data_IF_566982188602
#
_entry.id   IF_566982188602
#
_cell.length_a   1.000
_cell.length_b   1.000
_cell.length_c   1.000
_cell.angle_alpha   90.00
_cell.angle_beta   90.00
_cell.angle_gamma   90.00
#
_symmetry.space_group_name_H-M   'P 1'
#
loop_
_entity.id
_entity.type
_entity.pdbx_description
1 polymer ?
#
# COMPACT_ATOMS: atom_id res chain seq x y z
N UNK A 1 5.34 -0.55 5.33
CA UNK A 1 4.94 -1.01 6.78
C UNK A 1 6.33 -1.17 7.34
N UNK A 2 6.21 -0.89 8.60
CA UNK A 2 7.47 -1.04 9.61
C UNK A 2 7.56 -2.18 9.71
N UNK A 3 8.73 -2.69 10.21
CA UNK A 3 8.85 -4.28 10.80
C UNK A 3 9.41 -3.73 12.58
N UNK A 4 9.50 -2.43 13.25
CA UNK A 4 9.80 -2.24 14.22
C UNK A 4 9.57 -2.75 15.30
N UNK A 5 9.77 -3.36 16.34
CA UNK A 5 8.94 -4.23 17.24
C UNK A 5 7.90 -5.17 17.14
N UNK A 6 7.07 -5.18 15.67
CA UNK A 6 6.37 -6.23 15.30
C UNK A 6 6.61 -7.53 15.86
N UNK A 7 6.22 -8.37 15.78
CA UNK A 7 6.13 -10.02 15.94
C UNK A 7 6.24 -10.25 14.90
N UNK A 8 6.89 -11.28 14.03
CA UNK A 8 7.74 -11.38 12.50
C UNK A 8 6.06 -12.47 12.18
N UNK A 9 5.61 -13.46 12.73
CA UNK A 9 4.33 -13.97 12.02
C UNK A 9 3.18 -13.33 11.92
N UNK A 10 2.99 -12.23 12.96
CA UNK A 10 1.76 -11.63 12.46
C UNK A 10 2.30 -10.45 11.69
N UNK A 11 3.25 -9.78 11.65
CA UNK A 11 3.45 -9.06 10.37
C UNK A 11 3.44 -9.99 9.11
N UNK A 12 4.10 -11.22 8.82
CA UNK A 12 4.13 -11.75 7.56
C UNK A 12 2.59 -11.80 6.89
N UNK A 13 1.66 -12.30 8.05
CA UNK A 13 0.25 -12.79 7.94
C UNK A 13 -0.24 -11.24 7.23
N UNK A 14 0.18 -10.56 7.83
CA UNK A 14 -0.70 -8.98 7.57
C UNK A 14 -0.36 -8.58 6.17
N UNK A 15 0.91 -8.89 5.98
CA UNK A 15 1.69 -8.65 4.39
C UNK A 15 1.34 -9.46 3.27
N UNK A 16 1.25 -10.80 3.97
CA UNK A 16 0.32 -11.86 2.51
C UNK A 16 -1.10 -11.19 2.63
N UNK A 17 -1.64 -11.12 3.07
CA UNK A 17 -3.62 -10.81 2.98
C UNK A 17 -3.39 -9.68 2.12
N UNK A 18 -2.46 -8.42 2.60
CA UNK A 18 -2.44 -7.43 1.92
C UNK A 18 -1.68 -7.71 -0.04
N UNK A 19 -0.35 -8.42 0.10
CA UNK A 19 -0.08 -9.53 -1.25
C UNK A 19 -1.69 -9.86 -1.93
N UNK A 20 -2.02 -10.75 -1.58
CA UNK A 20 -2.98 -11.71 -1.85
C UNK A 20 -4.28 -10.51 -2.39
N UNK A 21 -4.39 -9.37 -1.88
CA UNK A 21 -5.52 -8.64 -2.02
C UNK A 21 -6.65 -9.27 -1.55
N UNK A 22 -7.11 -9.46 -0.57
CA UNK A 22 -7.67 -10.42 0.68
C UNK A 22 -8.73 -9.37 1.72
N UNK A 23 -7.91 -8.36 1.79
CA UNK A 23 -8.96 -7.01 2.10
C UNK A 23 -9.31 -6.21 1.33
N UNK A 24 -9.13 -6.75 0.16
CA UNK A 24 -10.25 -5.65 -0.85
C UNK A 24 -11.57 -6.28 -0.89
N UNK A 25 -12.26 -5.64 -1.32
CA UNK A 25 -13.55 -5.96 -1.73
C UNK A 25 -13.80 -6.70 -3.45
N UNK A 26 -13.07 -5.79 -4.29
CA UNK A 26 -12.70 -6.83 -5.05
C UNK A 26 -11.72 -7.97 -5.27
N UNK A 27 -11.62 -8.77 -4.12
CA UNK A 27 -11.09 -9.78 -4.07
C UNK A 27 -11.36 -10.99 -5.43
N UNK A 28 -10.29 -11.44 -6.63
CA UNK A 28 -10.88 -12.48 -7.37
C UNK A 28 -9.35 -13.43 -7.27
N UNK A 29 -9.75 -14.56 -6.76
CA UNK A 29 -8.84 -15.99 -6.29
C UNK A 29 -7.53 -15.57 -7.74
N UNK A 30 -8.33 -15.72 -9.13
CA UNK A 30 -7.65 -16.00 -10.55
C UNK A 30 -7.11 -14.58 -10.70
N UNK A 31 -7.26 -13.66 -10.38
CA UNK A 31 -6.57 -12.43 -10.84
C UNK A 31 -5.72 -11.52 -9.27
N UNK A 32 -4.69 -10.73 -10.15
CA UNK A 32 -3.93 -10.55 -9.32
C UNK A 32 -3.96 -9.26 -8.99
N UNK A 33 -5.20 -9.06 -7.78
CA UNK A 33 -5.63 -7.89 -7.51
C UNK A 33 -4.88 -7.42 -5.79
N UNK A 34 -3.70 -7.59 -5.48
CA UNK A 34 -2.98 -7.56 -4.08
C UNK A 34 -2.19 -5.90 -4.92
N UNK A 35 -1.89 -5.75 -4.13
CA UNK A 35 -0.93 -4.62 -3.55
C UNK A 35 0.86 -4.84 -3.67
N UNK A 36 1.58 -3.94 -3.94
CA UNK A 36 2.94 -4.05 -3.68
C UNK A 36 3.24 -3.43 -1.80
N UNK A 37 4.05 -4.03 -1.32
CA UNK A 37 4.11 -3.84 -0.22
C UNK A 37 6.19 -3.50 0.37
N UNK A 38 5.81 -2.46 0.70
CA UNK A 38 7.38 -2.00 0.81
C UNK A 38 7.12 -2.45 2.53
N UNK A 39 9.14 -3.05 3.16
CA UNK A 39 8.90 -3.66 4.33
C UNK A 39 10.19 -2.44 4.89
N UNK A 40 10.17 -1.93 5.87
CA UNK A 40 11.43 -1.26 6.75
C UNK A 40 11.78 -1.58 7.82
N UNK A 41 13.18 -1.64 8.25
CA UNK A 41 13.51 -1.97 9.65
C UNK A 41 13.61 -3.42 10.06
N UNK A 42 13.70 -4.49 8.40
CA UNK A 42 13.35 -5.66 8.81
C UNK A 42 14.56 -6.24 9.97
N UNK A 43 15.67 -6.01 10.16
CA UNK A 43 16.51 -6.07 10.93
C UNK A 43 16.09 -5.88 12.66
N UNK A 44 15.11 -5.27 13.12
CA UNK A 44 14.66 -4.92 14.43
C UNK A 44 12.93 -5.72 14.50
N UNK A 45 13.09 -6.97 13.74
CA UNK A 45 11.95 -7.34 13.50
C UNK A 45 11.78 -8.29 14.94
N UNK A 46 10.67 -8.75 15.76
CA UNK A 46 10.55 -9.84 16.82
C UNK A 46 10.36 -10.95 16.84
N UNK A 47 10.75 -11.92 17.07
CA UNK A 47 10.18 -13.53 17.55
C UNK A 47 9.75 -13.81 18.53
N UNK A 48 8.69 -14.09 19.39
CA UNK A 48 8.53 -14.80 20.68
C UNK A 48 9.18 -15.42 20.92
N UNK A 49 9.38 -15.99 22.73
CA UNK A 49 10.09 -17.70 23.12
C UNK A 49 11.73 -17.25 22.77
N UNK A 50 11.93 -18.37 22.57
CA UNK A 50 13.20 -19.21 22.82
C UNK A 50 13.69 -19.05 21.17
N UNK A 51 12.67 -18.50 20.04
CA UNK A 51 12.98 -19.10 18.50
C UNK A 51 13.85 -18.45 18.06
N UNK A 52 14.47 -17.31 18.25
CA UNK A 52 15.74 -16.45 17.96
C UNK A 52 17.17 -17.46 17.93
N UNK A 53 16.96 -18.35 19.06
CA UNK A 53 18.25 -19.35 19.21
C UNK A 53 17.58 -20.82 18.49
N UNK A 54 16.35 -20.89 18.76
CA UNK A 54 16.08 -22.69 18.51
C UNK A 54 15.59 -22.58 17.28
N UNK A 55 15.21 -21.76 16.14
CA UNK A 55 14.63 -21.95 14.93
C UNK A 55 15.89 -22.05 14.15
N UNK A 56 16.34 -23.13 13.16
CA UNK A 56 16.87 -23.23 11.99
C UNK A 56 16.24 -23.00 10.44
N UNK A 57 16.89 -22.48 9.66
CA UNK A 57 16.64 -22.70 7.96
C UNK A 57 17.40 -23.38 7.52
N UNK A 58 16.77 -24.44 6.85
CA UNK A 58 17.46 -25.50 6.00
C UNK A 58 17.49 -25.23 4.90
N UNK A 59 18.61 -25.70 4.18
CA UNK A 59 18.72 -25.39 2.59
C UNK A 59 19.33 -26.71 2.07
N UNK A 60 18.91 -27.67 0.99
CA UNK A 60 19.66 -28.77 0.44
C UNK A 60 20.15 -28.21 -0.90
N UNK A 61 21.62 -29.01 -1.65
CA UNK A 61 21.73 -28.42 -2.66
C UNK A 61 21.10 -29.63 -3.92
N UNK A 62 20.84 -30.60 -2.99
CA UNK A 62 20.11 -31.83 -4.01
C UNK A 62 21.11 -33.08 -4.14
N UNK A 63 22.80 -32.49 -3.59
CA UNK A 63 23.70 -33.68 -3.83
C UNK A 63 23.58 -34.15 -2.03
N UNK A 64 23.99 -35.73 -1.55
CA UNK A 64 24.32 -36.33 -0.83
C UNK A 64 25.53 -35.21 0.20
N UNK A 65 24.50 -35.58 1.46
CA UNK A 65 25.67 -34.67 2.44
C UNK A 65 25.68 -33.09 2.24
N UNK A 66 24.93 -32.29 1.45
CA UNK A 66 24.87 -30.54 1.69
C UNK A 66 23.90 -30.40 2.07
N UNK A 67 23.39 -30.39 3.13
CA UNK A 67 22.49 -29.98 3.89
C UNK A 67 22.78 -29.17 4.60
N UNK A 68 22.80 -27.44 4.60
CA UNK A 68 23.08 -26.27 4.90
C UNK A 68 22.01 -25.87 6.22
N UNK A 69 22.15 -25.88 7.15
CA UNK A 69 21.70 -25.23 8.28
C UNK A 69 21.68 -23.79 8.36
N UNK A 70 21.00 -22.46 9.00
CA UNK A 70 21.56 -21.17 9.14
C UNK A 70 20.44 -20.93 10.70
N UNK A 71 20.92 -20.48 11.64
CA UNK A 71 20.31 -20.13 12.87
C UNK A 71 19.46 -18.84 12.44
N UNK A 72 18.14 -18.49 13.38
CA UNK A 72 17.84 -17.37 12.66
C UNK A 72 17.82 -16.19 13.04
N UNK A 73 19.02 -16.36 14.26
CA UNK A 73 20.07 -15.17 14.76
C UNK A 73 20.80 -14.80 13.69
N UNK A 74 21.60 -15.84 13.05
CA UNK A 74 22.64 -15.56 12.51
C UNK A 74 21.97 -15.02 10.90
N UNK A 75 20.75 -15.40 10.57
CA UNK A 75 20.03 -15.13 9.36
C UNK A 75 19.77 -13.25 9.47
N UNK A 76 19.21 -13.40 11.28
CA UNK A 76 18.88 -11.55 11.16
C UNK A 76 19.92 -10.71 11.18
N UNK A 77 21.15 -11.02 11.59
CA UNK A 77 22.98 -10.37 11.22
C UNK A 77 23.33 -10.60 9.92
N UNK A 78 22.92 -11.48 9.04
CA UNK A 78 23.59 -11.77 8.13
C UNK A 78 22.41 -10.51 6.94
N UNK A 79 21.52 -11.44 6.98
CA UNK A 79 20.34 -11.02 5.86
C UNK A 79 18.79 -11.05 6.59
N UNK A 80 18.42 -9.68 7.26
CA UNK A 80 17.43 -9.68 8.01
C UNK A 80 15.71 -9.66 7.14
N UNK A 81 15.74 -9.48 5.53
CA UNK A 81 15.49 -9.36 4.87
C UNK A 81 14.85 -10.74 4.11
N UNK A 82 15.54 -11.70 4.54
CA UNK A 82 14.90 -13.43 3.52
C UNK A 82 14.31 -13.67 5.04
N UNK A 83 14.50 -13.52 6.25
CA UNK A 83 13.37 -13.86 7.11
C UNK A 83 12.18 -13.81 6.95
N UNK A 84 12.26 -11.94 6.46
CA UNK A 84 10.31 -11.50 6.19
C UNK A 84 9.80 -12.57 5.03
N UNK A 85 11.10 -12.14 4.17
CA UNK A 85 10.60 -13.18 2.96
C UNK A 85 10.47 -14.64 3.24
N UNK A 86 10.70 -15.36 4.23
CA UNK A 86 11.13 -16.41 3.74
C UNK A 86 9.09 -16.69 4.48
N UNK A 87 9.16 -15.92 5.81
CA UNK A 87 7.98 -16.33 6.56
C UNK A 87 6.75 -15.62 5.38
N UNK A 88 6.35 -15.00 4.48
CA UNK A 88 5.66 -14.54 3.60
C UNK A 88 5.58 -15.56 2.57
N UNK A 89 6.72 -15.71 1.64
CA UNK A 89 6.71 -17.05 1.15
C UNK A 89 6.22 -18.43 1.55
N UNK A 90 6.03 -19.21 2.74
CA UNK A 90 5.21 -19.51 2.94
C UNK A 90 3.87 -19.46 3.63
N UNK A 91 3.22 -18.45 3.48
CA UNK A 91 2.08 -18.23 3.28
C UNK A 91 1.40 -17.73 2.51
N UNK A 92 1.97 -17.63 1.09
CA UNK A 92 1.43 -17.54 -0.44
C UNK A 92 1.26 -18.74 -1.03
N UNK A 93 0.00 -18.90 -1.32
CA UNK A 93 -0.68 -20.04 -2.57
C UNK A 93 1.23 -20.55 -3.27
N UNK A 94 1.61 -22.01 -3.42
CA UNK A 94 2.60 -22.60 -3.97
C UNK A 94 2.23 -22.77 -5.20
N UNK A 95 2.05 -21.45 -6.15
CA UNK A 95 1.70 -21.82 -7.62
C UNK A 95 2.56 -20.62 -8.20
N UNK A 96 2.03 -20.18 -9.68
CA UNK A 96 2.96 -19.55 -10.36
C UNK A 96 2.98 -17.68 -10.33
N UNK A 97 1.04 -17.28 -9.90
CA UNK A 97 0.82 -16.26 -9.44
C UNK A 97 1.72 -15.77 -8.14
N UNK A 98 1.76 -16.55 -7.01
CA UNK A 98 1.98 -16.89 -5.39
C UNK A 98 3.74 -16.42 -5.62
N UNK A 99 4.27 -16.59 -6.74
CA UNK A 99 5.46 -16.26 -7.06
C UNK A 99 5.53 -14.72 -7.53
N UNK A 100 4.79 -14.30 -8.63
CA UNK A 100 4.67 -13.02 -8.52
C UNK A 100 3.83 -11.86 -7.59
N UNK A 101 2.98 -12.54 -7.06
CA UNK A 101 2.62 -11.86 -5.62
C UNK A 101 4.14 -11.51 -4.89
N UNK A 102 4.79 -12.28 -4.99
CA UNK A 102 6.05 -12.05 -3.80
C UNK A 102 7.01 -10.94 -4.08
N UNK A 103 6.98 -11.09 -5.48
CA UNK A 103 8.00 -10.50 -6.41
C UNK A 103 7.69 -8.96 -5.60
N UNK A 104 6.53 -8.58 -5.47
CA UNK A 104 5.81 -7.02 -5.25
C UNK A 104 6.15 -6.77 -3.82
N UNK A 105 6.47 -7.65 -2.85
CA UNK A 105 7.45 -7.37 -2.08
C UNK A 105 8.44 -6.74 -1.57
N UNK A 106 8.80 -5.86 -1.58
CA UNK A 106 10.24 -5.60 -1.50
C UNK A 106 10.40 -5.00 0.82
N UNK A 107 11.67 -5.52 0.96
CA UNK A 107 11.95 -5.58 2.03
C UNK A 107 13.62 -4.95 2.01
N UNK A 108 14.02 -4.20 3.55
CA UNK A 108 14.98 -3.30 3.65
C UNK A 108 15.28 -3.70 5.05
N UNK A 109 16.35 -3.99 5.05
CA UNK A 109 17.05 -3.92 6.73
C UNK A 109 16.78 -2.42 7.60
N UNK A 110 17.04 -1.47 6.71
CA UNK A 110 17.11 0.08 7.65
C UNK A 110 15.52 0.58 7.14
N UNK A 111 15.84 1.88 7.56
CA UNK A 111 14.57 2.76 7.26
C UNK A 111 14.30 3.95 5.86
N UNK A 112 15.41 3.72 5.21
CA UNK A 112 15.88 3.97 3.68
C UNK A 112 15.22 3.38 2.80
N UNK A 113 14.48 3.66 1.72
CA UNK A 113 14.43 2.41 0.31
C UNK A 113 14.14 3.80 -0.84
N UNK A 114 14.26 3.25 -1.96
CA UNK A 114 14.14 4.04 -3.39
C UNK A 114 12.99 4.14 -3.74
N UNK A 115 11.92 3.68 -3.08
CA UNK A 115 10.51 3.79 -3.40
C UNK A 115 9.66 5.11 -3.14
N UNK A 116 10.42 6.06 -2.21
CA UNK A 116 10.15 7.19 -1.88
C UNK A 116 9.00 8.12 -2.58
N UNK A 117 9.74 7.82 -4.07
CA UNK A 117 8.79 8.91 -4.69
C UNK A 117 7.21 8.09 -5.47
N UNK A 118 7.07 6.92 -4.87
CA UNK A 118 5.90 5.70 -5.35
C UNK A 118 4.59 6.15 -4.26
N UNK A 119 5.23 6.54 -3.09
CA UNK A 119 4.68 6.62 -1.91
C UNK A 119 3.67 8.23 -1.55
N UNK A 120 2.67 8.39 -1.98
CA UNK A 120 2.24 9.71 -1.42
C UNK A 120 1.62 9.75 0.29
N UNK A 121 2.75 10.71 1.16
CA UNK A 121 2.67 10.62 2.43
C UNK A 121 1.87 11.55 2.55
N UNK A 122 0.26 11.50 3.26
CA UNK A 122 -0.39 12.63 3.95
C UNK A 122 -0.68 12.24 5.12
N UNK A 123 -0.43 13.26 6.10
CA UNK A 123 -0.04 13.68 7.77
C UNK A 123 -1.77 14.13 7.93
N UNK A 124 -2.54 13.66 8.99
CA UNK A 124 -3.81 14.13 9.59
C UNK A 124 -4.63 13.79 8.80
N UNK A 125 -6.07 14.25 9.27
CA UNK A 125 -7.40 13.96 8.87
C UNK A 125 -7.81 12.67 8.88
N UNK A 126 -8.88 11.64 9.03
CA UNK A 126 -9.41 10.44 9.00
C UNK A 126 -8.70 9.76 7.22
N UNK A 127 -8.87 8.61 7.45
CA UNK A 127 -8.64 7.94 6.18
C UNK A 127 -9.14 8.23 4.81
N UNK A 128 -10.55 8.89 4.90
CA UNK A 128 -11.54 9.60 3.79
C UNK A 128 -10.32 11.31 3.24
N UNK A 129 -10.05 11.92 4.48
CA UNK A 129 -9.63 13.02 4.23
C UNK A 129 -8.47 13.29 3.76
N UNK A 130 -7.59 11.92 4.14
CA UNK A 130 -6.17 11.78 3.05
C UNK A 130 -6.41 11.56 2.03
N UNK A 131 -7.67 10.23 1.74
CA UNK A 131 -7.81 9.76 0.13
C UNK A 131 -8.00 11.29 -0.63
N UNK A 132 -8.91 12.06 -0.22
CA UNK A 132 -9.23 13.23 -0.89
C UNK A 132 -7.93 13.97 -0.95
N UNK A 133 -7.40 14.40 -0.23
CA UNK A 133 -6.36 15.27 -0.09
C UNK A 133 -5.10 14.78 -1.07
N UNK A 134 -5.03 13.71 -1.34
CA UNK A 134 -4.22 12.98 -2.27
C UNK A 134 -4.54 13.10 -3.81
N UNK A 135 -5.83 12.62 -3.44
CA UNK A 135 -6.77 12.79 -5.38
C UNK A 135 -6.67 14.20 -5.69
N UNK A 136 -6.97 15.37 -4.72
CA UNK A 136 -6.94 16.48 -5.34
C UNK A 136 -5.58 16.86 -5.59
N UNK A 137 -4.01 16.87 -4.98
CA UNK A 137 -3.34 17.03 -4.97
C UNK A 137 -3.09 16.56 -5.90
N UNK A 138 -3.00 15.42 -6.80
CA UNK A 138 -2.29 14.44 -7.95
C UNK A 138 -3.46 15.09 -9.09
N UNK A 139 -4.63 15.45 -9.06
CA UNK A 139 -4.91 16.10 -10.15
C UNK A 139 -4.66 17.38 -10.12
N UNK A 140 -3.97 17.89 -9.41
CA UNK A 140 -3.50 19.39 -9.82
C UNK A 140 -1.99 19.19 -10.14
N UNK A 141 -1.35 18.75 -9.62
CA UNK A 141 -0.34 18.11 -10.73
C UNK A 141 -0.67 17.86 -12.05
N UNK A 142 -1.42 17.17 -12.20
CA UNK A 142 -1.62 16.47 -13.66
C UNK A 142 -1.92 17.76 -14.44
N UNK A 143 -2.86 18.42 -14.16
CA UNK A 143 -3.22 20.16 -14.79
C UNK A 143 -2.16 20.69 -15.28
N UNK A 144 -0.96 20.91 -13.83
CA UNK A 144 -0.21 21.44 -14.02
C UNK A 144 1.19 21.23 -15.18
N UNK A 145 1.42 19.60 -15.04
CA UNK A 145 2.00 19.32 -16.14
C UNK A 145 1.53 19.61 -17.70
N UNK A 146 0.69 18.77 -17.72
CA UNK A 146 -0.30 19.20 -19.05
C UNK A 146 -1.84 19.41 -19.20
N UNK A 147 -1.92 21.34 -19.40
CA UNK A 147 -3.31 20.92 -19.32
C UNK A 147 -4.63 20.76 -20.30
N UNK A 148 -4.12 20.02 -20.93
CA UNK A 148 -4.86 18.77 -21.81
C UNK A 148 -5.54 18.32 -21.41
N UNK A 149 -5.07 17.79 -20.54
CA UNK A 149 -5.79 17.04 -19.50
C UNK A 149 -6.93 17.14 -18.52
N UNK A 150 -7.08 18.31 -18.75
CA UNK A 150 -8.36 18.96 -17.98
C UNK A 150 -9.45 18.31 -18.06
N UNK A 151 -10.01 18.66 -19.51
CA UNK A 151 -11.33 17.99 -19.78
C UNK A 151 -11.60 16.11 -19.36
N UNK A 152 -10.31 15.64 -19.49
CA UNK A 152 -10.76 14.02 -19.39
C UNK A 152 -10.92 14.23 -17.42
N UNK A 153 -9.74 14.84 -16.92
CA UNK A 153 -10.02 15.07 -15.35
C UNK A 153 -11.23 14.91 -14.56
N UNK A 154 -12.30 15.79 -15.72
CA UNK A 154 -13.45 16.58 -15.41
C UNK A 154 -14.84 16.00 -15.69
N UNK A 155 -14.28 14.65 -16.98
CA UNK A 155 -15.15 13.69 -17.27
C UNK A 155 -15.37 12.54 -16.05
N UNK A 156 -14.00 12.26 -15.83
CA UNK A 156 -13.89 11.35 -14.78
C UNK A 156 -14.14 11.96 -13.25
N UNK A 157 -14.99 13.23 -13.01
CA UNK A 157 -15.34 14.19 -11.86
C UNK A 157 -13.65 13.98 -10.12
N UNK A 158 -12.92 14.27 -11.41
CA UNK A 158 -11.45 14.58 -10.05
C UNK A 158 -11.18 16.02 -10.20
N UNK A 159 -11.75 16.74 -11.43
CA UNK A 159 -12.01 18.25 -11.07
C UNK A 159 -13.57 18.38 -10.82
N UNK A 160 -13.93 18.96 -9.74
CA UNK A 160 -15.28 19.45 -9.44
C UNK A 160 -14.71 21.40 -9.64
N UNK A 161 -16.28 21.97 -10.01
CA UNK A 161 -16.23 23.62 -10.45
C UNK A 161 -16.08 24.13 -8.59
N UNK A 162 -15.33 24.99 -8.01
CA UNK A 162 -15.06 25.70 -6.60
C UNK A 162 -16.24 25.86 -6.70
N UNK A 163 -17.14 25.04 -5.76
CA UNK A 163 -18.61 25.56 -5.33
C UNK A 163 -18.27 27.51 -4.61
N UNK A 164 -17.56 28.16 -4.21
CA UNK A 164 -17.07 29.77 -3.57
C UNK A 164 -17.35 29.97 -5.02
N UNK A 165 -16.98 30.14 -6.49
CA UNK A 165 -17.08 31.02 -7.78
C UNK A 165 -18.98 31.22 -7.30
N UNK A 166 -19.34 32.44 -7.22
CA UNK A 166 -20.50 32.82 -7.01
C UNK A 166 -20.65 33.07 -8.35
N UNK A 167 -21.90 31.99 -8.91
CA UNK A 167 -22.79 31.59 -10.09
C UNK A 167 -23.11 33.47 -10.43
N UNK A 168 -22.88 33.61 -11.42
CA UNK A 168 -23.58 34.85 -12.28
C UNK A 168 -25.22 35.11 -11.82
N UNK A 169 -25.59 35.84 -11.33
CA UNK A 169 -27.18 35.73 -11.02
C UNK A 169 -28.01 35.76 -12.48
N UNK A 170 -28.28 35.14 -12.53
CA UNK A 170 -29.39 34.56 -13.74
C UNK A 170 -30.40 35.77 -13.37
N UNK A 171 -30.82 36.23 -15.13
CA UNK A 171 -32.10 37.47 -15.05
C UNK A 171 -33.15 37.01 -14.25
N UNK A 172 -33.67 38.13 -13.66
CA UNK A 172 -34.99 37.33 -12.74
C UNK A 172 -34.92 36.66 -11.21
N UNK A 173 -33.34 36.27 -10.66
CA UNK A 173 -33.51 35.84 -9.33
C UNK A 173 -32.60 36.50 -8.71
N UNK A 174 -33.00 36.69 -7.46
CA UNK A 174 -33.03 37.17 -6.13
C UNK A 174 -31.37 36.54 -5.51
N UNK A 175 -31.14 35.19 -5.86
CA UNK A 175 -29.77 34.67 -5.84
C UNK A 175 -29.25 33.55 -6.70
N UNK A 176 -28.40 33.63 -7.06
CA UNK A 176 -27.87 32.25 -8.11
C UNK A 176 -28.72 30.76 -7.87
N UNK A 177 -29.65 30.43 -7.19
CA UNK A 177 -30.58 29.37 -6.89
C UNK A 177 -31.69 29.98 -6.23
N UNK A 178 -32.05 30.61 -5.48
CA UNK A 178 -33.32 30.87 -4.94
C UNK A 178 -34.44 31.39 -6.48
N UNK A 179 -35.37 30.30 -6.78
CA UNK A 179 -36.62 30.95 -7.17
C UNK A 179 -37.26 32.02 -6.49
N UNK A 180 -38.00 32.70 -7.07
CA UNK A 180 -39.21 33.80 -6.07
C UNK A 180 -39.45 32.86 -5.44
N UNK A 181 -39.99 33.05 -4.08
CA UNK A 181 -41.39 32.08 -3.59
C UNK A 181 -42.40 32.65 -4.22
N UNK A 182 -43.44 32.14 -4.87
CA UNK A 182 -44.49 32.93 -5.43
C UNK A 182 -45.49 32.72 -4.02
N UNK A 183 -45.87 33.56 -3.46
CA UNK A 183 -47.26 33.79 -2.50
C UNK A 183 -48.55 33.39 -3.52
N UNK A 184 -48.64 32.06 -3.05
CA UNK A 184 -50.17 32.03 -3.61
C UNK A 184 -50.72 32.82 -2.42
N UNK A 185 -51.33 34.34 -3.25
CA UNK A 185 -52.75 35.02 -2.81
C UNK A 185 -53.76 34.46 -2.55
#
# INVERSE_FOLDING_TARGET
MDATGQTLGRLARDIAVTLQGKDKPSYTPHTMTGDFVVVVNASRVRTTGRKTTQKYYYRHSGYVGNLKSIRLREMLEDRPERVIELAVKGMLPRNHMGRQMLKRLKVYAGSQHPHEAQAAQVVGGGVNAQAEAVRHGITRALIAFDPAMKPALRRAGFVTRDARIKESKKYGLKRARRAPQYTKR
#
